data_IF_866886257350
#
_entry.id   IF_866886257350
#
_cell.length_a   1.000
_cell.length_b   1.000
_cell.length_c   1.000
_cell.angle_alpha   90.00
_cell.angle_beta   90.00
_cell.angle_gamma   90.00
#
_symmetry.space_group_name_H-M   'P 1'
#
loop_
_entity.id
_entity.type
_entity.pdbx_description
1 polymer ?
#
# COMPACT_ATOMS: atom_id res chain seq x y z
N UNK A 1 3.06 -7.61 58.10
CA UNK A 1 2.92 -6.17 57.94
C UNK A 1 4.91 -5.92 57.81
N UNK A 2 4.79 -5.05 56.54
CA UNK A 2 6.13 -4.51 56.06
C UNK A 2 5.89 -3.16 55.34
N UNK A 3 5.60 -1.95 55.39
CA UNK A 3 6.20 -0.95 54.81
C UNK A 3 5.96 -0.77 53.21
N UNK A 4 4.90 0.13 53.45
CA UNK A 4 4.90 0.86 52.18
C UNK A 4 6.10 1.99 52.03
N UNK A 5 6.36 2.24 50.86
CA UNK A 5 7.06 3.46 50.68
C UNK A 5 6.88 4.41 49.23
N UNK A 6 6.04 5.41 49.37
CA UNK A 6 6.07 6.21 47.91
C UNK A 6 7.22 7.24 48.53
N UNK A 7 7.31 7.56 47.41
CA UNK A 7 8.03 9.08 47.27
C UNK A 7 8.25 9.52 45.93
N UNK A 8 6.68 10.40 45.29
CA UNK A 8 6.83 11.58 44.19
C UNK A 8 8.21 12.62 44.12
N UNK A 9 8.16 12.51 42.84
CA UNK A 9 9.21 13.44 42.54
C UNK A 9 9.13 13.69 40.94
N UNK A 10 8.41 14.86 40.77
CA UNK A 10 8.19 16.04 40.05
C UNK A 10 9.03 16.97 39.27
N UNK A 11 9.91 16.63 38.17
CA UNK A 11 10.29 17.99 37.58
C UNK A 11 10.20 18.21 36.31
N UNK A 12 9.56 19.01 36.17
CA UNK A 12 9.18 19.80 34.97
C UNK A 12 10.63 20.51 34.53
N UNK A 13 11.11 20.47 33.21
CA UNK A 13 11.36 20.93 32.68
C UNK A 13 11.02 21.72 31.57
N UNK A 14 10.36 23.24 31.90
CA UNK A 14 10.19 24.05 30.76
C UNK A 14 11.27 25.20 30.14
N UNK A 15 11.56 25.20 28.82
CA UNK A 15 12.29 25.99 28.54
C UNK A 15 12.02 26.56 26.77
N UNK A 16 11.85 27.73 27.10
CA UNK A 16 11.47 28.39 25.80
C UNK A 16 12.29 29.17 24.76
N UNK A 17 12.66 28.85 23.55
CA UNK A 17 13.03 30.17 22.78
C UNK A 17 12.68 29.67 21.58
N UNK A 18 11.72 30.34 20.69
CA UNK A 18 11.54 31.48 20.00
C UNK A 18 12.12 32.11 18.86
N UNK A 19 11.83 32.05 17.43
CA UNK A 19 12.35 32.89 16.74
C UNK A 19 11.83 32.64 14.75
N UNK A 20 11.07 33.73 14.65
CA UNK A 20 10.39 34.41 13.71
C UNK A 20 11.15 34.16 12.35
N UNK A 21 10.41 33.75 11.14
CA UNK A 21 10.78 34.74 9.82
C UNK A 21 10.41 33.77 8.53
N UNK A 22 9.28 34.63 8.54
CA UNK A 22 7.99 34.13 7.00
C UNK A 22 9.63 34.67 5.69
N UNK A 23 9.53 34.42 4.65
CA UNK A 23 9.72 34.97 3.82
C UNK A 23 8.25 34.72 2.43
N UNK A 24 7.69 35.13 2.45
CA UNK A 24 6.74 34.86 0.75
C UNK A 24 7.84 35.63 -0.36
N UNK A 25 7.93 34.81 -1.24
CA UNK A 25 8.44 35.40 -2.93
C UNK A 25 7.13 35.25 -3.72
N UNK A 26 6.16 35.63 -4.31
CA UNK A 26 5.51 36.12 -5.15
C UNK A 26 6.46 36.97 -6.14
N UNK A 27 6.45 36.10 -7.61
CA UNK A 27 6.98 36.46 -8.66
C UNK A 27 5.98 36.23 -9.78
N UNK A 28 5.02 37.27 -9.83
CA UNK A 28 4.65 37.67 -11.06
C UNK A 28 5.46 37.42 -12.42
N UNK A 29 5.18 36.71 -13.30
CA UNK A 29 5.53 36.49 -14.54
C UNK A 29 4.61 37.04 -15.87
N UNK A 30 5.48 38.30 -16.41
CA UNK A 30 4.58 38.64 -17.60
C UNK A 30 4.04 37.98 -18.54
N UNK A 31 2.75 38.27 -19.27
CA UNK A 31 2.27 37.41 -20.35
C UNK A 31 3.17 39.05 -21.58
N UNK A 32 3.35 38.04 -22.88
CA UNK A 32 3.51 38.65 -23.83
C UNK A 32 2.69 37.83 -24.93
N UNK A 33 1.79 38.34 -26.52
CA UNK A 33 1.11 37.42 -27.03
C UNK A 33 2.33 37.36 -28.24
N UNK A 34 2.83 35.74 -28.44
CA UNK A 34 3.31 36.52 -29.68
C UNK A 34 2.88 34.97 -30.41
N UNK A 35 2.47 35.92 -31.78
CA UNK A 35 1.68 35.49 -33.09
C UNK A 35 2.69 34.76 -33.71
N UNK A 36 2.45 33.64 -34.33
CA UNK A 36 2.95 32.86 -35.60
C UNK A 36 4.55 32.02 -35.30
N UNK A 37 3.31 30.98 -35.67
CA UNK A 37 3.70 29.99 -36.49
C UNK A 37 2.99 28.75 -36.74
N UNK A 38 1.90 28.05 -38.17
CA UNK A 38 1.54 27.00 -37.89
C UNK A 38 2.29 25.46 -37.45
N UNK A 39 1.86 25.03 -36.82
CA UNK A 39 2.61 23.93 -36.31
C UNK A 39 1.22 22.45 -36.20
N UNK A 40 1.12 22.48 -36.86
CA UNK A 40 0.79 20.76 -37.51
C UNK A 40 -0.11 20.16 -36.16
N UNK A 41 -1.37 20.40 -35.77
CA UNK A 41 -2.13 19.87 -35.28
C UNK A 41 -2.12 18.31 -35.55
N UNK A 42 -1.07 17.42 -35.30
CA UNK A 42 -1.02 16.42 -34.98
C UNK A 42 -2.44 15.78 -33.87
N UNK A 43 -2.81 15.26 -34.38
CA UNK A 43 -3.92 14.43 -33.31
C UNK A 43 -3.43 13.11 -32.96
N UNK A 44 -2.55 13.16 -31.71
CA UNK A 44 -1.38 12.31 -31.24
C UNK A 44 -2.95 11.33 -31.19
N UNK A 45 -3.32 10.73 -31.52
CA UNK A 45 -3.84 9.10 -31.54
C UNK A 45 -3.08 8.46 -30.08
N UNK A 46 -4.39 8.32 -28.93
CA UNK A 46 -3.81 7.33 -27.64
C UNK A 46 -3.04 6.35 -28.39
N UNK A 47 -1.25 5.94 -27.99
CA UNK A 47 -0.87 4.77 -27.87
C UNK A 47 -1.51 3.88 -27.56
N UNK A 48 -1.29 2.21 -27.58
CA UNK A 48 -1.88 1.32 -27.46
C UNK A 48 -0.66 1.19 -25.95
N UNK A 49 -0.95 0.77 -24.17
CA UNK A 49 0.46 0.81 -24.02
C UNK A 49 1.07 -0.26 -24.47
N UNK A 50 2.28 -0.31 -23.61
CA UNK A 50 3.51 -1.34 -24.43
C UNK A 50 3.37 -2.40 -23.13
N UNK A 51 3.52 -3.89 -23.82
CA UNK A 51 3.61 -5.10 -22.49
C UNK A 51 4.41 -4.78 -20.97
N UNK A 52 5.65 -4.00 -21.14
CA UNK A 52 5.91 -3.02 -19.74
C UNK A 52 5.29 -2.53 -18.99
N UNK A 53 4.52 -1.58 -19.68
CA UNK A 53 3.63 -0.81 -18.94
C UNK A 53 2.43 -1.20 -18.55
N UNK A 54 1.91 -2.73 -19.21
CA UNK A 54 1.06 -3.35 -18.24
C UNK A 54 1.38 -3.75 -16.97
N UNK A 55 2.68 -4.61 -17.28
CA UNK A 55 3.17 -5.38 -16.07
C UNK A 55 3.58 -4.25 -15.25
N UNK A 56 3.84 -2.91 -15.32
CA UNK A 56 4.40 -1.96 -14.27
C UNK A 56 2.57 -1.62 -13.20
N UNK A 57 1.39 -1.41 -14.68
CA UNK A 57 0.46 -1.25 -14.24
C UNK A 57 0.01 -2.41 -13.01
N UNK A 58 -0.38 -3.90 -13.73
CA UNK A 58 -0.37 -4.73 -12.84
C UNK A 58 0.42 -5.04 -11.63
N UNK A 59 1.66 -4.45 -11.28
CA UNK A 59 2.37 -4.87 -10.34
C UNK A 59 1.89 -3.58 -9.21
N UNK A 60 1.62 -2.71 -9.58
CA UNK A 60 1.45 -1.53 -9.11
C UNK A 60 -0.05 -1.46 -8.42
N UNK A 61 -0.67 -2.46 -8.62
CA UNK A 61 -2.13 -2.65 -8.23
C UNK A 61 -1.72 -3.78 -7.32
N UNK A 62 -1.17 -4.98 -7.29
CA UNK A 62 -0.98 -5.75 -6.89
C UNK A 62 -0.30 -4.99 -5.26
N UNK A 63 0.44 -4.41 -5.55
CA UNK A 63 1.35 -3.54 -4.35
C UNK A 63 0.64 -2.94 -3.38
N UNK A 64 -0.17 -2.27 -4.75
CA UNK A 64 -1.17 -0.75 -3.47
C UNK A 64 -2.34 -1.66 -2.96
N UNK A 65 -2.43 -3.06 -3.32
CA UNK A 65 -3.99 -4.04 -2.05
C UNK A 65 -3.17 -4.03 -0.75
N UNK A 66 -1.90 -4.45 -1.06
CA UNK A 66 -0.87 -4.73 0.08
C UNK A 66 -1.01 -3.41 1.38
N UNK A 67 -0.32 -2.64 0.35
CA UNK A 67 -0.15 -1.34 1.10
C UNK A 67 -1.52 -0.36 1.78
N UNK A 68 -2.65 -0.42 1.18
CA UNK A 68 -3.73 -0.63 1.45
C UNK A 68 -4.15 -0.88 2.92
N UNK A 69 -3.78 -2.44 2.63
CA UNK A 69 -4.29 -3.38 3.82
C UNK A 69 -3.06 -3.36 5.19
N UNK A 70 -1.89 -2.81 4.57
CA UNK A 70 -1.03 -2.56 5.81
C UNK A 70 -1.41 -1.46 6.71
N UNK A 71 -1.73 -0.27 5.78
CA UNK A 71 -2.37 1.20 6.39
C UNK A 71 -3.48 0.69 7.38
N UNK A 72 -4.08 0.44 6.72
CA UNK A 72 -6.02 0.23 7.62
C UNK A 72 -5.52 -0.65 8.63
N UNK A 73 -4.55 -1.99 8.61
CA UNK A 73 -4.66 -2.97 10.23
C UNK A 73 -3.86 -1.89 11.07
N UNK A 74 -2.99 -1.23 10.77
CA UNK A 74 -2.06 -0.29 12.19
C UNK A 74 -3.28 0.86 12.05
N UNK A 75 -4.30 1.21 11.45
CA UNK A 75 -5.70 2.06 11.54
C UNK A 75 -6.84 1.63 12.43
N UNK A 76 -6.54 0.15 12.86
CA UNK A 76 -7.04 -0.51 13.58
C UNK A 76 -8.32 -1.64 12.87
N UNK A 77 -7.80 -1.77 11.48
CA UNK A 77 -8.41 -2.91 10.69
C UNK A 77 -9.71 -2.97 10.37
N UNK A 78 -10.34 -1.11 10.26
CA UNK A 78 -11.52 -0.99 9.18
C UNK A 78 -11.03 -1.23 7.69
N UNK A 79 -11.92 -1.75 6.85
CA UNK A 79 -11.99 -1.94 5.50
C UNK A 79 -12.09 -0.97 4.59
N UNK A 80 -11.30 -0.14 4.29
CA UNK A 80 -11.10 1.23 3.39
C UNK A 80 -11.43 0.63 1.99
N UNK A 81 -12.83 1.76 1.73
CA UNK A 81 -13.25 1.66 0.15
C UNK A 81 -12.27 1.81 -1.06
N UNK A 82 -10.91 2.43 -0.39
CA UNK A 82 -10.08 2.51 -1.38
C UNK A 82 -9.49 1.05 -1.95
N UNK A 83 -9.72 -0.34 -0.69
CA UNK A 83 -9.14 -1.50 -1.35
C UNK A 83 -9.98 -1.81 -2.68
N UNK A 84 -10.97 -1.29 -3.02
CA UNK A 84 -12.10 -1.79 -3.95
C UNK A 84 -10.89 -1.17 -5.24
N UNK A 85 -10.09 -0.10 -5.10
CA UNK A 85 -9.49 -0.26 -6.22
C UNK A 85 -8.63 -0.76 -6.91
N UNK A 86 -7.68 -1.82 -6.15
CA UNK A 86 -6.89 -2.64 -6.15
C UNK A 86 -7.19 -4.31 -6.37
N UNK A 87 -8.17 -4.42 -5.33
CA UNK A 87 -8.69 -5.80 -5.13
C UNK A 87 -10.04 -5.76 -5.93
N UNK A 88 -10.30 -7.13 -6.16
CA UNK A 88 -12.30 -7.73 -6.26
C UNK A 88 -12.17 -9.09 -5.83
N UNK A 89 -13.31 -9.46 -6.28
CA UNK A 89 -13.69 -11.18 -5.83
C UNK A 89 -13.31 -11.73 -4.72
N UNK A 90 -12.07 -12.72 -4.67
CA UNK A 90 -11.65 -13.56 -4.01
C UNK A 90 -10.31 -12.92 -2.63
N UNK A 91 -9.81 -11.63 -3.82
CA UNK A 91 -9.09 -11.11 -3.03
C UNK A 91 -9.26 -10.24 -2.07
N UNK A 92 -10.58 -9.16 -2.42
CA UNK A 92 -11.23 -8.18 -1.80
C UNK A 92 -11.87 -8.90 -0.22
N UNK A 93 -12.68 -10.16 -0.38
CA UNK A 93 -13.20 -10.64 0.41
C UNK A 93 -11.92 -11.49 1.38
N UNK A 94 -11.06 -12.09 0.64
CA UNK A 94 -9.64 -12.63 1.92
C UNK A 94 -8.87 -11.48 2.51
N UNK A 95 -9.01 -9.84 2.14
CA UNK A 95 -8.12 -9.03 2.63
C UNK A 95 -9.38 -8.40 3.96
N UNK A 96 -9.98 -8.24 3.55
CA UNK A 96 -11.26 -7.90 4.57
C UNK A 96 -11.80 -8.38 5.34
N UNK A 97 -11.47 -9.76 5.55
CA UNK A 97 -11.64 -10.77 6.55
C UNK A 97 -10.46 -10.64 7.81
N UNK A 98 -8.77 -10.60 7.11
CA UNK A 98 -7.62 -10.35 7.66
C UNK A 98 -7.85 -8.51 8.55
N UNK A 99 -8.50 -7.82 8.01
CA UNK A 99 -8.84 -6.72 8.38
C UNK A 99 -9.32 -6.71 9.38
N UNK A 100 -10.71 -7.35 9.19
CA UNK A 100 -11.80 -7.51 10.15
C UNK A 100 -11.33 -8.62 11.62
N UNK A 101 -10.01 -9.37 11.14
CA UNK A 101 -9.63 -9.91 12.11
C UNK A 101 -8.51 -9.15 13.14
N UNK A 102 -7.90 -8.45 12.74
CA UNK A 102 -7.08 -7.40 13.45
C UNK A 102 -8.28 -6.51 14.31
N UNK A 103 -9.31 -5.60 13.84
CA UNK A 103 -9.81 -5.38 14.36
C UNK A 103 -10.38 -6.18 15.74
N UNK A 104 -10.67 -7.17 15.16
CA UNK A 104 -11.62 -8.13 16.33
C UNK A 104 -10.54 -8.59 17.35
N UNK A 105 -9.22 -8.60 16.93
CA UNK A 105 -7.89 -8.95 18.20
C UNK A 105 -8.07 -8.29 18.93
N UNK A 106 -8.50 -6.58 18.50
CA UNK A 106 -7.76 -5.29 19.35
C UNK A 106 -6.50 -5.14 20.19
N UNK A 107 -5.70 -5.99 19.18
CA UNK A 107 -4.29 -5.74 19.30
C UNK A 107 -3.75 -5.06 18.30
N UNK A 108 -2.07 -4.39 19.16
CA UNK A 108 -1.82 -3.30 18.14
C UNK A 108 -1.16 -4.33 16.95
N UNK A 109 -1.41 -3.83 15.86
CA UNK A 109 -1.02 -3.84 15.05
C UNK A 109 0.63 -3.42 14.72
N UNK A 110 1.34 -4.23 14.45
CA UNK A 110 3.21 -3.97 14.47
C UNK A 110 3.66 -4.27 12.79
N UNK A 111 4.73 -3.81 12.34
CA UNK A 111 5.55 -3.92 11.12
C UNK A 111 4.49 -4.14 10.24
N UNK A 112 5.41 -4.71 8.82
CA UNK A 112 4.50 -5.06 7.40
C UNK A 112 5.30 -5.84 6.68
N UNK A 113 5.02 -6.70 5.51
CA UNK A 113 5.62 -7.70 4.92
C UNK A 113 6.59 -7.03 4.26
N UNK A 114 7.59 -7.90 3.47
CA UNK A 114 8.39 -7.32 2.94
C UNK A 114 7.86 -8.21 1.14
N UNK A 115 7.57 -7.65 0.62
CA UNK A 115 7.16 -8.08 -1.06
C UNK A 115 8.62 -8.29 -1.81
N UNK A 116 8.74 -9.62 -2.52
CA UNK A 116 9.70 -9.82 -3.73
C UNK A 116 8.14 -10.03 -5.16
N UNK A 117 8.09 -9.32 -5.47
CA UNK A 117 6.79 -9.92 -6.90
C UNK A 117 7.34 -9.93 -8.27
N UNK A 118 6.92 -11.14 -8.62
CA UNK A 118 7.30 -11.24 -10.07
C UNK A 118 5.94 -11.40 -10.59
N UNK A 119 6.05 -10.24 -11.71
CA UNK A 119 4.40 -9.83 -12.64
C UNK A 119 4.66 -10.63 -13.97
N UNK A 120 3.80 -11.05 -14.50
CA UNK A 120 3.59 -11.94 -15.97
C UNK A 120 2.15 -11.48 -16.98
N UNK A 121 2.28 -10.44 -17.30
CA UNK A 121 0.86 -10.51 -18.07
C UNK A 121 0.64 -11.45 -19.03
N UNK A 122 -0.45 -12.37 -19.32
CA UNK A 122 -0.72 -13.03 -20.08
C UNK A 122 -1.83 -12.91 -21.33
N UNK A 123 -2.03 -11.74 -21.05
CA UNK A 123 -3.15 -10.92 -22.46
C UNK A 123 -3.30 -9.68 -21.75
N UNK A 124 -4.62 -8.79 -22.46
CA UNK A 124 -5.09 -7.68 -22.36
C UNK A 124 -6.22 -7.49 -21.13
N UNK A 125 -6.38 -8.71 -20.22
CA UNK A 125 -7.36 -8.64 -19.14
C UNK A 125 -6.68 -9.50 -18.40
N UNK A 126 -5.80 -9.94 -17.90
CA UNK A 126 -5.08 -11.36 -17.56
C UNK A 126 -3.56 -10.78 -16.97
N UNK A 127 -3.46 -10.94 -15.89
CA UNK A 127 -1.83 -10.87 -15.46
C UNK A 127 -1.91 -11.73 -14.73
N UNK A 128 -0.68 -12.60 -13.95
CA UNK A 128 -0.41 -13.04 -12.44
C UNK A 128 0.94 -12.87 -12.10
N UNK A 129 0.84 -13.20 -10.58
CA UNK A 129 1.78 -12.83 -9.71
C UNK A 129 2.34 -13.89 -9.05
N UNK A 130 3.56 -14.25 -8.71
CA UNK A 130 4.34 -14.64 -7.64
C UNK A 130 5.26 -13.81 -6.88
N UNK A 131 4.84 -13.99 -5.75
CA UNK A 131 5.57 -13.27 -4.51
C UNK A 131 5.96 -13.74 -3.24
N UNK A 132 7.61 -13.97 -3.15
CA UNK A 132 7.89 -14.78 -1.88
C UNK A 132 7.42 -13.41 -0.68
N UNK A 133 6.70 -13.60 -0.14
CA UNK A 133 6.50 -12.50 0.56
C UNK A 133 6.81 -12.88 2.14
N UNK A 134 7.83 -12.03 2.76
CA UNK A 134 8.06 -11.84 4.18
C UNK A 134 7.34 -11.26 5.04
N UNK A 135 6.38 -12.22 6.03
CA UNK A 135 5.23 -11.47 7.29
C UNK A 135 5.51 -11.91 8.31
N UNK A 136 7.74 -12.14 8.23
CA UNK A 136 7.99 -12.52 9.74
C UNK A 136 7.93 -11.39 11.13
N UNK A 137 7.97 -10.23 10.13
CA UNK A 137 8.05 -8.66 10.76
C UNK A 137 6.67 -8.34 11.30
N UNK A 138 5.35 -8.83 10.59
CA UNK A 138 4.41 -8.27 10.58
C UNK A 138 3.34 -9.63 11.55
N UNK A 139 2.84 -7.90 12.83
CA UNK A 139 1.67 -8.79 13.56
C UNK A 139 0.70 -8.24 13.41
N UNK A 140 -0.17 -8.80 13.17
CA UNK A 140 -1.68 -8.37 12.75
C UNK A 140 -2.61 -8.72 13.79
N UNK A 141 -2.32 -9.21 15.22
CA UNK A 141 -2.42 -9.50 15.98
C UNK A 141 -3.77 -10.64 16.44
N UNK A 142 -3.54 -11.47 15.10
CA UNK A 142 -4.53 -12.48 15.16
C UNK A 142 -3.47 -13.22 14.86
N UNK A 143 -2.85 -14.12 16.32
CA UNK A 143 -1.47 -14.69 16.41
C UNK A 143 -0.12 -14.71 15.03
N UNK A 144 0.73 -14.56 15.66
CA UNK A 144 2.03 -14.43 14.59
C UNK A 144 1.89 -15.90 13.39
N UNK A 145 2.81 -15.34 12.58
CA UNK A 145 2.72 -16.36 11.25
C UNK A 145 4.09 -17.01 11.95
N UNK A 146 3.78 -18.47 12.77
CA UNK A 146 4.53 -18.94 13.30
C UNK A 146 5.34 -19.81 12.35
N UNK A 147 5.71 -19.87 11.12
CA UNK A 147 6.31 -20.60 10.23
C UNK A 147 8.04 -19.59 10.10
N UNK A 148 8.71 -20.99 9.81
CA UNK A 148 10.34 -20.40 9.44
C UNK A 148 10.08 -19.65 7.81
N UNK A 149 10.62 -18.64 7.24
CA UNK A 149 10.81 -18.01 5.94
C UNK A 149 9.58 -17.22 5.81
N UNK A 150 9.99 -16.75 4.03
CA UNK A 150 9.51 -16.30 3.14
C UNK A 150 8.00 -17.43 2.97
N UNK A 151 6.84 -16.92 2.08
CA UNK A 151 5.55 -17.71 1.81
C UNK A 151 5.67 -17.08 0.29
N UNK A 152 5.24 -18.16 -0.08
CA UNK A 152 4.66 -17.80 -1.99
C UNK A 152 3.07 -17.54 -1.92
N UNK A 153 2.74 -16.36 -2.16
CA UNK A 153 1.56 -15.82 -2.47
C UNK A 153 1.23 -15.86 -3.85
N UNK A 154 0.70 -16.49 -4.87
CA UNK A 154 -0.05 -16.23 -6.31
C UNK A 154 -1.39 -15.62 -6.30
N UNK A 155 -1.25 -14.60 -6.99
CA UNK A 155 -2.05 -13.46 -7.60
C UNK A 155 -2.46 -13.90 -8.76
N UNK A 156 -3.73 -14.18 -8.94
CA UNK A 156 -4.35 -13.55 -10.90
C UNK A 156 -5.11 -12.42 -10.59
N UNK A 157 -4.50 -11.25 -11.40
CA UNK A 157 -5.23 -9.48 -11.87
C UNK A 157 -6.09 -9.85 -12.62
N UNK A 158 -7.14 -9.43 -13.20
CA UNK A 158 -8.40 -8.83 -14.04
C UNK A 158 -7.96 -7.31 -14.25
N UNK A 159 -7.98 -6.93 -15.69
CA UNK A 159 -7.47 -5.58 -16.20
C UNK A 159 -9.54 -5.34 -16.80
N UNK A 160 -10.02 -4.81 -16.13
CA UNK A 160 -11.99 -4.10 -16.71
C UNK A 160 -12.00 -3.32 -17.76
N UNK A 161 -10.70 -3.02 -18.21
CA UNK A 161 -10.57 -1.98 -19.01
C UNK A 161 -10.27 -0.43 -18.88
N UNK A 162 -10.39 -0.35 -17.28
CA UNK A 162 -9.65 0.97 -17.01
C UNK A 162 -8.56 0.82 -16.05
N UNK A 163 -8.70 -0.44 -15.25
CA UNK A 163 -6.96 -0.76 -13.76
C UNK A 163 -7.45 -2.14 -13.81
N UNK A 164 -6.33 -2.20 -13.50
CA UNK A 164 -5.76 -4.09 -12.97
C UNK A 164 -6.14 -3.90 -11.19
N UNK A 165 -6.94 -5.13 -11.39
CA UNK A 165 -7.36 -5.45 -9.53
C UNK A 165 -7.17 -7.15 -9.57
N UNK A 166 -6.25 -7.42 -8.26
CA UNK A 166 -6.15 -8.40 -7.66
C UNK A 166 -7.79 -9.43 -7.45
N UNK A 167 -7.74 -10.17 -8.35
CA UNK A 167 -9.03 -11.14 -8.51
C UNK A 167 -9.49 -12.33 -7.59
N UNK A 168 -8.32 -12.68 -7.27
CA UNK A 168 -7.95 -14.03 -6.48
C UNK A 168 -6.42 -13.91 -6.25
N UNK A 169 -6.59 -14.37 -4.63
CA UNK A 169 -5.08 -14.58 -4.43
C UNK A 169 -5.28 -15.89 -3.39
N UNK A 170 -3.75 -16.53 -3.45
CA UNK A 170 -3.62 -17.76 -2.57
C UNK A 170 -2.37 -17.72 -2.04
N UNK A 171 -2.04 -17.54 -1.02
CA UNK A 171 -1.23 -17.56 0.52
C UNK A 171 -1.34 -18.81 0.84
N UNK A 172 0.34 -18.92 0.23
CA UNK A 172 0.32 -20.56 0.80
C UNK A 172 1.49 -20.82 2.29
N UNK A 173 1.99 -21.82 2.85
CA UNK A 173 2.13 -22.06 4.29
C UNK A 173 4.00 -21.56 4.37
N UNK A 174 4.44 -20.54 5.20
CA UNK A 174 5.64 -20.54 5.36
C UNK A 174 6.64 -21.25 5.23
N UNK A 175 8.06 -20.74 4.25
CA UNK A 175 8.73 -21.63 3.89
C UNK A 175 8.40 -22.01 2.66
N UNK A 176 7.53 -21.71 2.12
CA UNK A 176 7.21 -22.23 0.65
C UNK A 176 7.42 -21.72 -0.40
N UNK A 177 8.51 -20.84 -0.24
CA UNK A 177 9.90 -20.15 -0.79
C UNK A 177 11.06 -20.64 0.52
#
# INVERSE_FOLDING_TARGET
>A
MTTVARRAGSARHRAAAAGCCAALALSAGCAAPGEGTSEEAATALPSSPSPSDEEAAALAAYTGMWDVVVAASHEGGGVPSELEDHAVGGALALMSTALEGARTAGAQVTGEPVLDPSVAVEGPDLATVDDCLDDSGWNLGVGSSSGRGPRLVEATLIHDGLAWRVSDLRIWEAGSC
#
